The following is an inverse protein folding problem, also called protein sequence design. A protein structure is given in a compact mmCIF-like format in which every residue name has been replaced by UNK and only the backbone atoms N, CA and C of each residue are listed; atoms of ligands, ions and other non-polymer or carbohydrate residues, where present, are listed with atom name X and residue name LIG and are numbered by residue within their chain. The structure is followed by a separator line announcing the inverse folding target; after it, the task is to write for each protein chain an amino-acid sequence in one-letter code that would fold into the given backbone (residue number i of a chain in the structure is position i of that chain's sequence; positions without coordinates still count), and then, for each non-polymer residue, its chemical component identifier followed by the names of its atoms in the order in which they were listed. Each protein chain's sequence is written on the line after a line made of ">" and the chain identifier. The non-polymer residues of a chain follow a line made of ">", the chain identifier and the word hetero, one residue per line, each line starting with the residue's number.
data_IF_871402286294
#
_entry.id   IF_871402286294
#
_cell.length_a   1.000
_cell.length_b   1.000
_cell.length_c   1.000
_cell.angle_alpha   90.00
_cell.angle_beta   90.00
_cell.angle_gamma   90.00
#
_symmetry.space_group_name_H-M   'P 1'
#
loop_
_entity.id
_entity.type
_entity.pdbx_description
1 polymer ?
#
# COMPACT_ATOMS: atom_id res chain seq x y z
N UNK A 1 -10.02 11.04 11.24
CA UNK A 1 -8.45 10.53 11.65
C UNK A 1 -9.05 10.15 13.01
N UNK A 2 -8.90 9.56 14.30
CA UNK A 2 -8.03 9.15 15.61
C UNK A 2 -6.80 10.32 15.86
N UNK A 3 -6.64 11.34 16.48
CA UNK A 3 -5.06 12.37 16.69
C UNK A 3 -4.33 11.27 17.55
N UNK A 4 -4.66 10.21 18.05
CA UNK A 4 -3.46 9.83 18.24
C UNK A 4 -2.99 8.83 17.44
N UNK A 5 -3.81 8.18 16.84
CA UNK A 5 -3.26 7.55 15.74
C UNK A 5 -2.45 8.45 14.82
N UNK A 6 -3.29 9.03 14.38
CA UNK A 6 -2.70 10.87 13.55
C UNK A 6 -0.82 10.75 14.04
N UNK A 7 -0.73 11.39 14.87
CA UNK A 7 0.24 11.44 15.91
C UNK A 7 1.50 10.18 15.65
N UNK A 8 1.07 8.90 15.96
CA UNK A 8 1.47 7.84 15.68
C UNK A 8 2.32 7.68 14.59
N UNK A 9 1.56 7.55 13.40
CA UNK A 9 1.81 7.71 11.78
C UNK A 9 2.56 8.87 11.31
N UNK A 10 2.42 9.82 11.88
CA UNK A 10 3.24 10.84 11.53
C UNK A 10 4.71 10.65 11.97
N UNK A 11 5.04 10.00 12.89
CA UNK A 11 6.37 10.24 13.01
C UNK A 11 7.59 9.49 12.76
N UNK A 12 8.97 10.36 12.44
CA UNK A 12 9.66 9.84 11.45
C UNK A 12 10.07 8.80 12.23
N UNK A 13 10.45 7.53 11.10
CA UNK A 13 10.63 6.04 11.24
C UNK A 13 12.50 6.20 10.93
N UNK A 14 12.74 4.97 11.41
CA UNK A 14 14.27 5.14 11.82
C UNK A 14 14.93 4.97 9.67
N UNK A 15 14.25 4.56 8.82
CA UNK A 15 14.73 4.47 7.44
C UNK A 15 14.64 5.99 7.20
N UNK A 16 13.18 7.09 7.19
CA UNK A 16 13.18 8.49 7.09
C UNK A 16 14.13 9.57 7.65
N UNK A 17 14.76 8.63 9.03
CA UNK A 17 15.97 9.58 9.30
C UNK A 17 16.91 9.45 8.85
N UNK A 18 17.64 8.01 8.10
CA UNK A 18 18.41 7.88 7.21
C UNK A 18 18.63 8.88 5.89
N UNK A 19 17.47 8.98 5.10
CA UNK A 19 17.27 9.35 4.62
C UNK A 19 17.23 10.74 4.77
N UNK A 20 16.42 11.05 5.29
CA UNK A 20 16.87 12.97 5.78
C UNK A 20 18.05 13.29 6.19
N UNK A 21 19.21 12.53 6.50
CA UNK A 21 20.47 12.40 6.94
C UNK A 21 21.59 12.39 5.71
N UNK A 22 20.94 12.07 4.10
CA UNK A 22 21.60 12.39 3.06
C UNK A 22 21.73 10.71 2.10
N UNK A 23 20.51 9.90 2.53
CA UNK A 23 20.69 8.96 1.55
C UNK A 23 20.11 9.17 0.76
N UNK A 24 20.60 8.92 -0.61
CA UNK A 24 20.18 9.48 -1.73
C UNK A 24 18.81 8.29 -2.42
N UNK A 25 19.52 7.19 -2.00
CA UNK A 25 18.08 6.24 -2.80
C UNK A 25 17.79 5.31 -1.55
N UNK A 26 16.63 4.07 -2.27
CA UNK A 26 15.97 3.67 -1.21
C UNK A 26 17.05 2.11 -0.78
N UNK A 27 16.96 1.56 0.71
CA UNK A 27 17.74 0.88 1.23
C UNK A 27 17.46 -0.93 0.24
N UNK A 28 17.45 -0.87 -0.86
CA UNK A 28 16.69 -2.21 -1.37
C UNK A 28 16.69 -2.90 -0.63
N UNK A 29 18.09 -3.65 0.26
CA UNK A 29 17.72 -5.04 1.17
C UNK A 29 16.32 -4.78 1.99
N UNK A 30 16.03 -4.09 2.54
CA UNK A 30 14.63 -3.85 3.22
C UNK A 30 13.55 -4.37 2.54
N UNK A 31 13.45 -4.40 1.02
CA UNK A 31 12.03 -4.17 0.43
C UNK A 31 12.46 -5.26 -0.58
N UNK A 32 13.53 -6.01 -1.72
CA UNK A 32 13.86 -6.83 -2.45
C UNK A 32 14.81 -7.51 -2.34
N UNK A 33 14.82 -9.03 -2.83
CA UNK A 33 15.54 -9.68 -3.43
C UNK A 33 17.27 -9.25 -4.40
N UNK A 34 17.91 -9.55 -4.46
CA UNK A 34 18.92 -9.19 -5.50
C UNK A 34 18.75 -9.60 -6.86
N UNK A 35 18.96 -8.50 -7.22
CA UNK A 35 18.57 -8.78 -8.87
C UNK A 35 17.24 -8.31 -9.21
N UNK A 36 16.22 -7.83 -8.09
CA UNK A 36 14.74 -7.97 -8.61
C UNK A 36 14.72 -7.13 -8.30
N UNK A 37 13.50 -6.06 -9.39
CA UNK A 37 12.80 -5.23 -9.12
C UNK A 37 11.24 -5.08 -8.16
N UNK A 38 11.15 -6.59 -7.49
CA UNK A 38 9.62 -6.70 -7.41
C UNK A 38 9.99 -6.78 -5.30
N UNK A 39 8.93 -5.66 -5.09
CA UNK A 39 9.09 -5.49 -3.92
C UNK A 39 8.67 -6.81 -2.86
N UNK A 40 9.00 -7.33 -1.98
CA UNK A 40 8.94 -9.20 -1.66
C UNK A 40 8.10 -9.19 -0.15
N UNK A 41 6.77 -9.37 -0.35
CA UNK A 41 6.22 -9.91 1.19
C UNK A 41 6.87 -10.13 2.16
N UNK A 42 7.86 -11.20 1.93
CA UNK A 42 8.12 -12.08 3.19
C UNK A 42 9.43 -10.63 3.83
N UNK A 43 9.79 -10.10 3.34
CA UNK A 43 10.94 -8.86 4.13
C UNK A 43 10.13 -8.02 4.48
N UNK A 44 8.91 -7.67 4.55
CA UNK A 44 7.71 -6.38 4.89
C UNK A 44 6.68 -7.45 6.13
N UNK A 45 6.46 -8.66 5.75
CA UNK A 45 5.50 -9.27 6.80
C UNK A 45 6.77 -10.50 7.61
N UNK A 46 5.53 -9.85 9.31
CA UNK A 46 6.68 -11.18 10.18
C UNK A 46 5.76 -12.70 9.51
N UNK A 47 7.09 -13.26 9.95
CA UNK A 47 6.51 -14.78 10.04
C UNK A 47 5.17 -15.32 9.92
N UNK A 48 4.49 -15.65 9.23
CA UNK A 48 3.15 -16.51 9.49
C UNK A 48 1.89 -15.33 9.94
N UNK A 49 2.36 -14.21 9.47
CA UNK A 49 1.04 -13.25 9.05
C UNK A 49 0.80 -12.97 7.05
N UNK A 50 -0.54 -12.76 7.12
CA UNK A 50 -0.88 -12.79 5.75
C UNK A 50 -1.21 -11.03 5.33
N UNK A 51 -1.37 -10.37 6.24
CA UNK A 51 -1.51 -8.93 6.06
C UNK A 51 -0.23 -7.93 7.12
N UNK A 52 0.16 -7.10 6.79
CA UNK A 52 0.79 -5.93 7.78
C UNK A 52 0.51 -4.63 7.12
N UNK A 53 0.61 -3.73 8.29
CA UNK A 53 0.34 -2.29 8.07
C UNK A 53 1.26 -1.91 8.33
N UNK A 54 1.85 -0.39 7.14
CA UNK A 54 3.47 -0.05 7.60
C UNK A 54 3.41 0.82 7.31
N UNK A 55 3.53 2.08 8.29
CA UNK A 55 3.87 3.87 7.52
C UNK A 55 4.40 4.13 5.95
N UNK A 56 3.74 4.76 5.20
CA UNK A 56 4.51 4.98 3.98
C UNK A 56 5.76 5.80 4.06
N UNK A 57 6.89 5.25 3.57
CA UNK A 57 8.08 6.15 3.63
C UNK A 57 7.75 7.08 2.83
N UNK A 58 8.45 8.33 3.45
CA UNK A 58 8.15 10.22 3.11
C UNK A 58 9.82 10.26 1.95
N UNK A 59 10.05 11.29 1.76
CA UNK A 59 11.33 11.67 1.54
C UNK A 59 12.29 11.46 0.18
N UNK A 60 12.22 10.31 -0.15
CA UNK A 60 12.42 9.38 -1.28
C UNK A 60 11.83 9.10 -2.38
N UNK A 61 12.49 8.86 -3.44
CA UNK A 61 12.12 8.44 -4.94
C UNK A 61 12.11 6.64 -4.52
N UNK A 62 10.99 6.27 -4.74
CA UNK A 62 11.06 4.97 -5.19
C UNK A 62 10.98 4.31 -6.84
N UNK A 63 12.28 3.76 -7.26
CA UNK A 63 12.22 3.60 -8.86
C UNK A 63 11.03 2.93 -9.27
N UNK A 64 10.90 2.36 -10.16
CA UNK A 64 10.04 1.38 -10.92
C UNK A 64 10.12 0.09 -10.44
N UNK A 65 9.15 -0.28 -9.74
CA UNK A 65 8.80 -1.80 -9.09
C UNK A 65 7.79 -2.18 -9.12
N UNK A 66 7.62 -3.34 -9.32
CA UNK A 66 6.39 -4.61 -9.03
C UNK A 66 6.24 -4.74 -7.61
N UNK A 67 4.60 -6.08 -7.43
CA UNK A 67 4.89 -6.31 -5.90
C UNK A 67 3.95 -7.84 -6.60
N UNK A 68 4.85 -8.85 -5.11
CA UNK A 68 4.46 -10.10 -5.11
C UNK A 68 3.62 -10.31 -3.97
N UNK A 69 2.98 -9.30 -3.84
CA UNK A 69 1.26 -9.09 -2.96
C UNK A 69 0.43 -7.65 -3.55
N UNK A 70 -0.78 -7.87 -2.91
CA UNK A 70 -2.19 -6.89 -3.65
C UNK A 70 -1.47 -5.36 -2.44
N UNK A 71 -1.09 -4.17 -2.85
CA UNK A 71 -1.17 -3.58 -2.25
C UNK A 71 -2.21 -2.32 -2.04
N UNK A 72 -2.27 -1.71 -1.06
CA UNK A 72 -3.53 -0.79 -0.38
C UNK A 72 -3.08 0.55 0.16
N UNK A 73 -3.31 1.12 -0.71
CA UNK A 73 -2.50 2.27 0.28
C UNK A 73 -3.20 3.66 0.81
N UNK A 74 -3.39 3.74 1.74
CA UNK A 74 -4.50 4.46 2.40
C UNK A 74 -4.00 6.30 2.77
N UNK A 75 -4.47 7.34 2.08
CA UNK A 75 -3.68 8.91 2.53
C UNK A 75 -4.81 9.20 3.53
N UNK A 76 -3.82 9.20 4.52
CA UNK A 76 -4.04 9.76 6.19
C UNK A 76 -4.09 11.54 6.24
N UNK A 77 -3.27 12.47 5.28
CA UNK A 77 -3.27 13.96 5.58
C UNK A 77 -2.41 14.01 3.98
N UNK A 78 -2.24 15.25 3.79
CA UNK A 78 -1.25 15.58 2.56
C UNK A 78 -2.04 15.25 1.34
N UNK A 79 -0.79 14.63 0.59
CA UNK A 79 -0.83 13.92 -0.77
C UNK A 79 0.37 13.53 -1.51
N UNK A 80 -0.08 11.96 -2.01
CA UNK A 80 1.35 11.11 -2.29
C UNK A 80 1.12 11.31 -3.86
N UNK A 81 2.70 11.06 -4.47
CA UNK A 81 2.38 10.96 -6.27
C UNK A 81 2.74 9.80 -6.35
N UNK A 82 1.95 8.80 -7.69
CA UNK A 82 2.49 8.01 -7.96
C UNK A 82 2.72 7.56 -9.46
N UNK A 83 3.47 7.08 -9.95
CA UNK A 83 3.48 6.55 -11.67
C UNK A 83 3.16 5.41 -11.75
N UNK A 84 1.78 4.78 -12.46
CA UNK A 84 1.22 3.57 -12.42
C UNK A 84 1.63 3.24 -13.99
N UNK A 85 2.07 2.20 -14.43
CA UNK A 85 1.86 1.93 -15.74
C UNK A 85 1.90 3.12 -16.59
N UNK A 86 3.43 4.10 -16.04
CA UNK A 86 3.21 5.35 -16.97
C UNK A 86 2.70 6.36 -16.57
N UNK A 87 1.08 5.86 -16.19
CA UNK A 87 0.38 7.29 -15.79
C UNK A 87 0.24 7.98 -14.27
N UNK A 88 0.57 9.10 -14.15
CA UNK A 88 0.66 9.92 -13.31
C UNK A 88 -1.00 9.62 -12.74
N UNK A 89 -0.67 9.10 -11.12
CA UNK A 89 -2.17 9.42 -9.91
C UNK A 89 -1.63 10.07 -8.87
N UNK A 90 -2.03 10.83 -8.68
CA UNK A 90 -2.07 11.56 -7.24
C UNK A 90 -3.18 11.50 -6.11
N UNK A 91 -2.70 10.49 -4.99
CA UNK A 91 -3.51 10.57 -3.65
C UNK A 91 -3.51 11.08 -3.34
N UNK A 92 -4.95 11.39 -2.57
CA UNK A 92 -5.54 13.13 -1.84
C UNK A 92 -5.67 12.47 -0.97
N UNK A 93 -5.74 12.85 0.61
CA UNK A 93 -6.16 12.57 2.04
C UNK A 93 -7.92 12.07 2.15
N UNK A 94 -7.99 11.05 2.20
CA UNK A 94 -9.24 10.64 2.31
C UNK A 94 -9.35 9.20 1.34
N UNK A 95 -8.47 9.32 0.60
CA UNK A 95 -8.59 8.42 -1.02
C UNK A 95 -7.50 6.98 -0.39
N UNK A 96 -7.61 5.74 -0.94
CA UNK A 96 -7.48 4.89 -1.06
C UNK A 96 -7.24 4.11 -2.39
N UNK A 97 -5.55 3.82 -2.52
CA UNK A 97 -5.46 2.93 -3.74
C UNK A 97 -5.12 1.63 -3.74
N UNK A 98 -6.01 0.83 -4.54
CA UNK A 98 -5.38 -0.49 -4.74
C UNK A 98 -4.51 -0.76 -5.57
N UNK A 99 -3.95 -1.48 -5.65
CA UNK A 99 -2.89 -2.19 -6.61
C UNK A 99 -2.73 -3.36 -6.99
N UNK A 100 -3.26 -3.79 -7.82
CA UNK A 100 -2.84 -5.18 -8.15
C UNK A 100 -1.61 -5.86 -8.19
N UNK A 101 -0.83 -7.36 -8.18
CA UNK A 101 0.76 -7.40 -8.54
C UNK A 101 1.41 -7.32 -9.69
N UNK A 102 0.07 -7.34 -10.27
CA UNK A 102 1.13 -6.94 -11.98
C UNK A 102 1.41 -5.22 -12.10
N UNK A 103 0.82 -4.18 -11.59
CA UNK A 103 0.58 -2.76 -11.09
C UNK A 103 2.85 -2.60 -11.33
N UNK A 104 2.80 -2.15 -12.24
CA UNK A 104 4.52 -1.09 -12.46
C UNK A 104 4.33 0.19 -11.57
N UNK A 105 4.80 0.02 -10.67
CA UNK A 105 4.55 1.77 -9.97
C UNK A 105 5.99 2.09 -9.51
N UNK A 106 6.14 3.85 -9.30
CA UNK A 106 7.36 4.57 -8.95
C UNK A 106 6.52 5.43 -8.17
N UNK A 107 6.95 6.13 -7.04
CA UNK A 107 6.51 6.40 -6.01
C UNK A 107 7.57 8.26 -6.00
N UNK A 108 6.70 9.13 -6.65
CA UNK A 108 8.29 10.34 -6.13
C UNK A 108 7.48 10.95 -4.42
N UNK A 109 8.98 11.49 -3.85
CA UNK A 109 8.69 11.88 -2.77
C UNK A 109 7.81 12.48 -2.35
N UNK A 110 7.48 12.19 -1.62
CA UNK A 110 6.42 12.73 -0.14
C UNK A 110 6.91 13.78 0.59
N UNK A 111 6.49 14.92 1.30
CA UNK A 111 6.43 15.68 1.94
C UNK A 111 6.53 15.01 3.37
N UNK A 112 6.64 16.03 4.61
CA UNK A 112 6.71 15.71 5.94
C UNK A 112 5.77 15.39 6.61
N UNK A 113 4.28 16.02 5.48
CA UNK A 113 2.81 16.27 6.34
C UNK A 113 2.12 15.17 5.34
N UNK A 114 2.82 14.49 4.50
CA UNK A 114 2.25 13.19 3.55
C UNK A 114 2.16 12.43 4.06
N UNK A 115 1.02 12.20 5.25
CA UNK A 115 1.35 10.91 5.38
C UNK A 115 0.28 10.04 5.33
N UNK A 116 0.65 8.64 4.88
CA UNK A 116 -0.34 7.53 4.20
C UNK A 116 0.51 6.36 5.08
N UNK A 117 -0.45 5.25 4.70
CA UNK A 117 -0.32 3.68 5.25
C UNK A 117 -0.77 2.96 3.93
N UNK A 118 0.36 2.28 3.99
CA UNK A 118 0.39 0.85 3.15
C UNK A 118 0.08 -0.64 3.86
N UNK A 119 -1.05 -0.83 2.69
CA UNK A 119 -1.57 -2.55 3.79
C UNK A 119 -0.56 -3.65 2.51
N UNK A 120 -0.03 -4.11 3.28
CA UNK A 120 0.75 -5.22 2.88
C UNK A 120 -0.31 -6.68 2.62
N UNK A 121 -1.20 -7.04 1.52
CA UNK A 121 -1.97 -8.37 1.63
C UNK A 121 -1.69 -9.44 0.64
N UNK A 122 -1.25 -9.83 1.49
CA UNK A 122 -1.43 -11.61 0.57
C UNK A 122 -2.35 -12.20 -0.02
N UNK A 123 -2.49 -12.59 -0.99
CA UNK A 123 -3.85 -13.11 -1.90
C UNK A 123 -4.42 -13.91 -1.18
N UNK A 124 -3.68 -15.13 -0.08
CA UNK A 124 -4.54 -15.65 1.11
C UNK A 124 -5.24 -15.04 1.83
N UNK A 125 -5.44 -13.82 1.90
CA UNK A 125 -6.22 -13.28 2.46
C UNK A 125 -7.88 -12.92 2.05
N UNK A 126 -7.68 -12.69 0.67
CA UNK A 126 -8.91 -12.58 -0.20
C UNK A 126 -9.87 -13.97 -0.10
N UNK A 127 -9.02 -14.81 -0.35
CA UNK A 127 -9.56 -16.10 0.02
C UNK A 127 -10.34 -16.15 0.54
N UNK A 128 -9.78 -15.91 2.37
CA UNK A 128 -10.44 -16.13 3.45
C UNK A 128 -11.37 -14.89 3.81
N UNK A 129 -10.93 -13.73 3.39
CA UNK A 129 -12.24 -12.58 3.88
C UNK A 129 -13.11 -12.74 3.33
N UNK A 130 -12.84 -13.09 2.11
CA UNK A 130 -14.13 -13.35 1.22
C UNK A 130 -15.43 -14.40 1.24
N UNK A 131 -14.51 -15.00 1.58
CA UNK A 131 -15.17 -16.44 2.32
C UNK A 131 -16.28 -16.43 3.43
N UNK A 132 -15.74 -15.35 4.69
CA UNK A 132 -16.17 -14.77 5.36
C UNK A 132 -17.49 -13.51 5.90
N UNK A 133 -17.06 -12.87 4.16
CA UNK A 133 -17.86 -12.14 4.21
C UNK A 133 -19.18 -12.86 3.62
N UNK A 134 -20.08 -13.52 3.77
CA UNK A 134 -21.77 -13.72 3.64
C UNK A 134 -22.13 -12.78 2.41
N UNK A 135 -21.63 -12.17 1.81
CA UNK A 135 -22.19 -11.63 0.72
C UNK A 135 -22.36 -12.35 -0.43
N UNK A 136 -24.07 -12.80 -0.67
CA UNK A 136 -24.29 -13.83 -1.87
C UNK A 136 -23.30 -13.51 -3.11
N UNK A 137 -23.56 -14.38 -3.87
CA UNK A 137 -22.25 -14.66 -4.82
C UNK A 137 -22.28 -13.24 -5.75
N UNK A 138 -21.70 -12.43 -5.57
CA UNK A 138 -21.87 -10.73 -6.24
C UNK A 138 -21.20 -10.99 -7.86
N UNK A 139 -21.14 -10.55 -8.09
CA UNK A 139 -20.44 -10.33 -9.69
C UNK A 139 -19.44 -9.40 -9.40
N UNK A 140 -20.18 -8.45 -8.56
CA UNK A 140 -19.00 -7.27 -8.32
C UNK A 140 -17.59 -7.73 -7.44
N UNK A 141 -17.95 -8.67 -6.20
CA UNK A 141 -16.88 -9.95 -5.34
C UNK A 141 -15.88 -10.05 -6.30
N UNK A 142 -16.14 -11.15 -7.20
CA UNK A 142 -15.87 -11.33 -8.32
C UNK A 142 -14.87 -10.83 -9.36
N UNK A 143 -15.15 -9.73 -9.32
CA UNK A 143 -14.38 -8.89 -10.34
C UNK A 143 -13.61 -8.77 -9.75
N UNK A 144 -13.80 -7.87 -8.61
CA UNK A 144 -12.85 -7.53 -7.40
C UNK A 144 -11.75 -8.26 -7.49
N UNK A 145 -12.05 -9.38 -7.33
CA UNK A 145 -10.69 -10.61 -6.73
C UNK A 145 -10.30 -10.93 -7.86
N UNK A 146 -10.74 -11.54 -9.40
CA UNK A 146 -9.98 -11.48 -10.40
C UNK A 146 -9.25 -10.13 -11.12
N UNK A 147 -9.56 -9.00 -10.56
CA UNK A 147 -8.90 -7.79 -10.47
C UNK A 147 -7.40 -7.21 -9.92
N UNK A 148 -7.80 -8.12 -8.63
CA UNK A 148 -6.63 -8.00 -7.87
C UNK A 148 -5.78 -8.99 -7.42
N UNK A 149 -5.96 -9.61 -7.74
CA UNK A 149 -5.49 -11.40 -7.09
C UNK A 149 -4.92 -11.89 -8.86
N UNK A 150 -5.78 -11.80 -9.79
CA UNK A 150 -5.55 -12.44 -11.71
C UNK A 150 -4.36 -12.86 -11.75
N UNK A 151 -3.76 -13.98 -11.90
CA UNK A 151 -2.47 -14.70 -12.54
C UNK A 151 -2.39 -13.74 -13.87
N UNK A 152 -3.29 -13.33 -14.26
CA UNK A 152 -2.94 -12.92 -16.24
C UNK A 152 -3.15 -11.99 -16.01
N UNK A 153 -1.96 -10.70 -16.49
CA UNK A 153 -2.32 -9.80 -17.29
C UNK A 153 -3.29 -8.66 -16.96
N UNK A 154 -4.48 -8.52 -16.26
CA UNK A 154 -5.48 -7.53 -15.45
C UNK A 154 -4.75 -6.98 -14.95
N UNK A 155 -4.51 -5.65 -15.29
CA UNK A 155 -4.20 -4.37 -14.00
C UNK A 155 -5.20 -3.75 -13.33
N UNK A 156 -5.65 -3.56 -12.15
CA UNK A 156 -6.66 -2.95 -11.44
C UNK A 156 -5.95 -1.76 -10.60
N UNK A 157 -6.21 -0.66 -10.96
CA UNK A 157 -6.10 0.42 -9.99
C UNK A 157 -7.51 1.15 -9.76
N UNK A 158 -8.02 1.11 -8.63
CA UNK A 158 -9.09 1.82 -7.75
C UNK A 158 -8.72 2.71 -6.61
N UNK A 159 -9.38 3.92 -7.16
CA UNK A 159 -9.01 4.81 -5.94
C UNK A 159 -10.45 5.08 -5.63
N UNK A 160 -10.54 4.62 -4.29
CA UNK A 160 -11.94 5.09 -3.27
C UNK A 160 -12.02 6.06 -2.61
N UNK A 161 -13.15 6.81 -3.11
CA UNK A 161 -12.64 7.72 -1.41
C UNK A 161 -13.93 7.62 -0.36
N UNK A 162 -13.10 7.50 0.26
CA UNK A 162 -14.05 6.71 1.69
C UNK A 162 -14.72 8.26 2.88
N UNK A 163 -15.93 7.89 3.01
CA UNK A 163 -16.68 8.63 3.82
C UNK A 163 -16.10 8.98 5.51
N UNK A 164 -15.90 9.38 6.40
CA UNK A 164 -15.52 9.72 7.30
C UNK A 164 -15.08 8.85 8.22
N UNK A 165 -16.58 7.96 8.81
CA UNK A 165 -16.95 7.17 10.06
C UNK A 165 -16.12 5.83 9.54
N UNK A 166 -15.59 5.29 8.62
CA UNK A 166 -15.18 4.05 8.30
C UNK A 166 -13.54 3.38 8.79
N UNK A 167 -12.64 4.85 9.24
CA UNK A 167 -11.45 4.61 9.08
C UNK A 167 -10.66 3.78 10.42
N UNK A 168 -11.46 4.41 11.64
CA UNK A 168 -10.94 3.99 13.02
C UNK A 168 -10.96 2.51 13.27
N UNK A 169 -12.60 2.11 12.62
CA UNK A 169 -12.85 0.92 13.10
C UNK A 169 -11.53 -0.31 12.21
N UNK A 170 -11.04 0.05 11.16
CA UNK A 170 -10.21 -1.15 10.35
C UNK A 170 -8.75 -0.80 10.96
N UNK A 171 -7.58 0.30 11.34
CA UNK A 171 -6.81 0.27 12.24
C UNK A 171 -6.55 0.32 13.58
N UNK A 172 -8.01 0.02 13.76
CA UNK A 172 -7.75 -0.42 15.23
C UNK A 172 -8.31 -1.45 15.75
N UNK A 173 -8.39 -2.64 15.09
CA UNK A 173 -8.91 -4.12 15.03
C UNK A 173 -7.81 -5.28 14.32
N UNK A 174 -6.64 -4.30 13.92
CA UNK A 174 -5.54 -5.71 13.37
C UNK A 174 -4.28 -5.51 14.11
#
# INVERSE_FOLDING_TARGET
>A
MDEKLYKELRNITDEEKEILQGRDNIDRRLYMEQQSDIINANKLLEQGKIITIRPHTRFIHFPKHTHDYIEVIYMCSGSTTHIINDNKVVLEKGELLFLSMNAVQEILPAKENDVAVNFIILPEFFNKALNMIEMEESPLKDFIIESLVGKKGNIAIFILKLQMFCLCRILLKI
#
